data_IF_288158286137
#
_entry.id   IF_288158286137
#
_cell.length_a   1.000
_cell.length_b   1.000
_cell.length_c   1.000
_cell.angle_alpha   90.00
_cell.angle_beta   90.00
_cell.angle_gamma   90.00
#
_symmetry.space_group_name_H-M   'P 1'
#
loop_
_entity.id
_entity.type
_entity.pdbx_description
1 polymer ?
#
# COMPACT_ATOMS: atom_id res chain seq x y z
N UNK A 1 -19.52 14.61 -29.35
CA UNK A 1 -20.02 12.86 -29.44
C UNK A 1 -20.96 12.97 -28.18
N UNK A 2 -21.96 12.63 -28.40
CA UNK A 2 -22.90 12.29 -27.25
C UNK A 2 -23.09 11.14 -27.03
N UNK A 3 -22.42 10.48 -26.62
CA UNK A 3 -22.59 8.48 -26.56
C UNK A 3 -23.53 8.93 -25.24
N UNK A 4 -24.78 8.51 -25.47
CA UNK A 4 -26.14 8.32 -24.58
C UNK A 4 -25.82 7.60 -23.50
N UNK A 5 -25.74 7.92 -22.50
CA UNK A 5 -25.90 7.28 -21.28
C UNK A 5 -27.37 6.05 -21.29
N UNK A 6 -27.77 6.73 -21.82
CA UNK A 6 -29.06 5.77 -22.18
C UNK A 6 -28.88 4.30 -22.38
N UNK A 7 -27.82 4.54 -23.34
CA UNK A 7 -27.28 3.04 -23.75
C UNK A 7 -26.78 2.03 -22.44
N UNK A 8 -25.78 2.58 -21.88
CA UNK A 8 -25.09 1.92 -21.10
C UNK A 8 -26.44 1.70 -19.25
N UNK A 9 -27.68 2.05 -19.53
CA UNK A 9 -28.51 1.71 -18.79
C UNK A 9 -30.02 0.91 -19.37
N UNK A 10 -29.37 0.31 -20.81
CA UNK A 10 -30.42 -0.40 -21.37
C UNK A 10 -29.95 -1.77 -21.68
N UNK A 11 -28.44 -1.64 -21.23
CA UNK A 11 -27.31 -2.99 -21.46
C UNK A 11 -27.59 -3.88 -20.09
N UNK A 12 -27.99 -3.17 -18.92
CA UNK A 12 -28.03 -3.63 -17.45
C UNK A 12 -29.62 -4.19 -17.58
N UNK A 13 -30.29 -3.79 -18.41
CA UNK A 13 -31.70 -4.28 -18.17
C UNK A 13 -32.36 -5.69 -18.87
N UNK A 14 -31.72 -5.73 -19.92
CA UNK A 14 -31.84 -6.83 -20.84
C UNK A 14 -31.41 -7.88 -20.64
N UNK A 15 -30.24 -7.96 -19.67
CA UNK A 15 -30.05 -9.73 -18.92
C UNK A 15 -31.02 -10.00 -18.22
N UNK A 16 -32.28 -9.54 -17.48
CA UNK A 16 -32.60 -9.84 -16.86
C UNK A 16 -33.66 -11.48 -16.82
N UNK A 17 -33.37 -12.18 -17.11
CA UNK A 17 -34.10 -13.29 -17.52
C UNK A 17 -33.49 -14.29 -16.73
N UNK A 18 -32.38 -14.65 -15.85
CA UNK A 18 -32.01 -15.70 -15.87
C UNK A 18 -31.19 -15.69 -14.57
N UNK A 19 -31.95 -15.21 -13.27
CA UNK A 19 -31.53 -15.52 -11.63
C UNK A 19 -32.95 -14.69 -11.45
N UNK A 20 -33.81 -15.87 -10.76
CA UNK A 20 -34.64 -15.54 -9.73
C UNK A 20 -34.16 -15.07 -8.36
N UNK A 21 -33.79 -13.95 -8.73
CA UNK A 21 -32.59 -13.27 -7.20
C UNK A 21 -34.04 -12.98 -6.26
N UNK A 22 -34.09 -13.39 -5.07
CA UNK A 22 -34.92 -12.90 -4.37
C UNK A 22 -34.52 -11.53 -3.52
N UNK A 23 -35.54 -10.60 -3.67
CA UNK A 23 -35.18 -9.11 -3.83
C UNK A 23 -34.82 -8.86 -2.43
N UNK A 24 -35.07 -9.45 -1.61
CA UNK A 24 -34.37 -9.32 -0.03
C UNK A 24 -32.76 -9.53 0.04
N UNK A 25 -32.16 -9.95 -0.98
CA UNK A 25 -30.30 -10.12 -1.22
C UNK A 25 -30.33 -9.27 -1.93
N UNK A 26 -30.32 -8.00 -2.28
CA UNK A 26 -29.81 -6.61 -2.82
C UNK A 26 -29.54 -5.53 -1.75
N UNK A 27 -28.25 -5.53 -1.85
CA UNK A 27 -27.89 -4.36 -1.29
C UNK A 27 -27.23 -3.08 -1.87
N UNK A 28 -27.48 -1.91 -1.92
CA UNK A 28 -26.71 -0.40 -2.65
C UNK A 28 -25.86 -0.12 -1.12
N UNK A 29 -24.85 0.36 -1.32
CA UNK A 29 -24.26 1.44 -0.72
C UNK A 29 -23.42 2.10 -1.58
N UNK A 30 -23.55 3.24 -0.98
CA UNK A 30 -22.17 4.46 -1.37
C UNK A 30 -21.73 4.72 -0.46
N UNK A 31 -20.48 4.99 -1.00
CA UNK A 31 -19.40 5.24 0.01
C UNK A 31 -18.62 6.53 -0.53
N UNK A 32 -17.92 7.22 0.89
CA UNK A 32 -17.59 8.37 0.45
C UNK A 32 -16.33 8.40 1.25
N UNK A 33 -14.94 8.23 0.90
CA UNK A 33 -13.62 8.23 1.37
C UNK A 33 -13.13 9.61 0.69
N UNK A 34 -12.48 10.01 1.36
CA UNK A 34 -11.59 11.26 1.63
C UNK A 34 -10.40 11.52 2.77
N UNK A 35 -9.12 11.62 2.36
CA UNK A 35 -7.97 12.10 2.93
C UNK A 35 -7.61 13.25 2.28
N UNK A 36 -7.00 14.40 3.69
CA UNK A 36 -6.50 15.19 3.28
C UNK A 36 -5.48 15.07 4.15
N UNK A 37 -3.89 15.48 3.82
CA UNK A 37 -2.52 14.96 3.62
C UNK A 37 -1.98 16.28 3.87
N UNK A 38 -1.03 16.64 4.77
CA UNK A 38 0.47 17.00 4.52
C UNK A 38 1.27 16.41 5.03
N UNK A 39 2.53 15.76 3.92
CA UNK A 39 3.59 15.37 4.50
C UNK A 39 4.99 16.30 3.95
N UNK A 40 5.53 16.50 4.97
CA UNK A 40 7.05 17.15 4.85
C UNK A 40 8.10 16.62 4.85
N UNK A 41 9.08 16.15 4.23
CA UNK A 41 10.37 15.50 4.15
C UNK A 41 11.45 16.67 3.87
N UNK A 42 12.42 16.94 5.07
CA UNK A 42 13.84 17.18 5.15
C UNK A 42 15.13 16.17 4.83
N UNK A 43 15.06 16.16 3.80
CA UNK A 43 16.28 15.04 3.39
C UNK A 43 17.19 15.31 2.58
N UNK A 44 18.36 15.82 3.40
CA UNK A 44 19.73 16.10 2.47
C UNK A 44 19.98 15.15 1.77
N UNK A 45 20.19 13.72 2.09
CA UNK A 45 20.38 12.51 1.85
C UNK A 45 20.73 12.25 0.11
N UNK A 46 21.75 11.73 -0.55
CA UNK A 46 22.26 11.63 -2.02
C UNK A 46 20.71 10.29 -1.95
N UNK A 47 20.74 9.87 -1.56
CA UNK A 47 19.64 8.68 -1.92
C UNK A 47 18.01 8.76 -2.68
N UNK A 48 17.72 10.29 -2.08
CA UNK A 48 16.43 10.47 -1.87
C UNK A 48 16.44 12.55 -1.76
N UNK A 49 16.34 13.14 -2.33
CA UNK A 49 15.48 14.60 -1.72
C UNK A 49 14.78 14.94 -0.99
N UNK A 50 14.62 15.79 0.02
CA UNK A 50 12.88 16.37 0.41
C UNK A 50 12.32 17.10 -0.16
N UNK A 51 11.05 16.99 -0.31
CA UNK A 51 10.36 17.36 -0.86
C UNK A 51 8.51 17.68 0.03
N UNK A 52 8.06 18.51 0.02
CA UNK A 52 6.63 19.08 0.39
C UNK A 52 5.06 18.10 -0.28
N UNK A 53 4.40 17.75 0.33
CA UNK A 53 3.36 17.11 -0.50
C UNK A 53 1.68 17.31 0.29
N UNK A 54 1.24 18.87 0.21
CA UNK A 54 0.02 19.17 0.29
C UNK A 54 -0.77 18.56 -0.14
N UNK A 55 -1.91 17.19 0.04
CA UNK A 55 -2.98 17.31 -1.02
C UNK A 55 -4.27 16.72 -0.24
N UNK A 56 -5.22 16.29 -1.42
CA UNK A 56 -6.36 16.01 -0.84
C UNK A 56 -6.63 14.66 -1.48
N UNK A 57 -6.90 13.41 -1.48
CA UNK A 57 -8.02 12.65 -2.35
C UNK A 57 -8.93 12.40 -1.98
N UNK A 58 -9.86 11.83 -2.89
CA UNK A 58 -11.25 11.83 -2.86
C UNK A 58 -11.58 10.87 -3.77
N UNK A 59 -12.76 9.80 -3.26
CA UNK A 59 -13.13 8.35 -3.71
C UNK A 59 -14.72 8.34 -3.43
N UNK A 60 -15.54 8.45 -4.39
CA UNK A 60 -16.83 8.17 -4.57
C UNK A 60 -16.98 6.70 -4.80
N UNK A 61 -17.81 6.23 -4.53
CA UNK A 61 -17.91 4.70 -4.74
C UNK A 61 -19.48 4.19 -4.81
N UNK A 62 -20.15 3.43 -5.51
CA UNK A 62 -21.37 2.92 -4.89
C UNK A 62 -20.78 1.36 -5.11
N UNK A 63 -21.32 -0.13 -3.85
CA UNK A 63 -21.46 -0.79 -4.33
C UNK A 63 -22.48 -1.49 -4.32
N UNK A 64 -23.07 -2.63 -5.24
CA UNK A 64 -23.68 -3.27 -5.30
C UNK A 64 -23.88 -4.73 -4.61
N UNK A 65 -24.16 -5.33 -3.93
CA UNK A 65 -24.34 -6.53 -3.33
C UNK A 65 -25.52 -8.03 -3.50
N UNK A 66 -24.84 -8.58 -4.44
CA UNK A 66 -25.86 -9.65 -4.33
C UNK A 66 -25.45 -11.11 -3.43
N UNK A 67 -26.88 -10.87 -2.44
CA UNK A 67 -26.45 -11.59 -1.70
C UNK A 67 -25.46 -11.72 -0.68
N UNK A 68 -24.86 -12.77 -0.16
CA UNK A 68 -23.24 -12.97 0.24
C UNK A 68 -22.50 -12.79 -0.63
N UNK A 69 -22.58 -13.26 -1.51
CA UNK A 69 -21.31 -14.01 -2.39
C UNK A 69 -20.95 -13.04 -3.35
N UNK A 70 -21.17 -11.67 -3.76
CA UNK A 70 -20.67 -11.57 -5.48
C UNK A 70 -21.31 -9.53 -4.85
N UNK A 71 -19.65 -8.98 -5.06
CA UNK A 71 -20.12 -7.01 -5.06
C UNK A 71 -19.53 -7.10 -6.15
N UNK A 72 -20.51 -5.94 -7.24
CA UNK A 72 -19.99 -4.91 -7.90
C UNK A 72 -19.44 -3.60 -7.66
N UNK A 73 -18.47 -2.88 -7.57
CA UNK A 73 -18.28 -1.71 -7.01
C UNK A 73 -18.00 -0.80 -8.16
N UNK A 74 -18.38 0.22 -8.39
CA UNK A 74 -18.13 1.25 -9.08
C UNK A 74 -17.15 2.71 -8.41
N UNK A 75 -16.63 3.68 -9.29
CA UNK A 75 -16.26 4.64 -8.27
C UNK A 75 -15.39 5.30 -9.29
N UNK A 76 -14.93 6.41 -8.95
CA UNK A 76 -13.79 7.37 -9.04
C UNK A 76 -13.31 7.91 -7.84
N UNK A 77 -11.77 7.54 -8.62
CA UNK A 77 -10.69 8.41 -7.82
C UNK A 77 -9.71 9.57 -8.00
N UNK A 78 -9.78 10.71 -7.32
CA UNK A 78 -9.00 11.94 -7.58
C UNK A 78 -8.22 12.32 -6.72
N UNK A 79 -7.23 12.90 -6.81
CA UNK A 79 -6.07 13.35 -6.23
C UNK A 79 -5.69 14.71 -6.41
N UNK A 80 -6.57 16.08 -5.91
CA UNK A 80 -5.78 17.32 -6.12
C UNK A 80 -4.41 17.78 -4.91
N UNK A 81 -3.21 18.21 -5.57
CA UNK A 81 -2.08 18.66 -5.30
C UNK A 81 -2.26 20.17 -4.61
N UNK A 82 -1.80 20.76 -4.34
CA UNK A 82 -2.21 22.17 -3.59
C UNK A 82 -0.35 22.63 -4.22
N UNK A 83 -0.66 23.94 -4.95
CA UNK A 83 0.58 24.41 -5.20
C UNK A 83 1.25 23.69 -6.87
N UNK A 84 0.42 22.96 -7.55
CA UNK A 84 0.78 22.68 -8.68
C UNK A 84 0.42 23.48 -9.70
N UNK A 85 1.31 23.79 -10.72
CA UNK A 85 1.48 24.95 -11.68
C UNK A 85 0.45 24.95 -12.94
N UNK A 86 -0.75 24.00 -12.89
CA UNK A 86 -1.44 23.91 -14.15
C UNK A 86 -2.72 23.77 -13.70
N UNK A 87 -2.94 22.58 -13.31
CA UNK A 87 -4.25 22.24 -12.67
C UNK A 87 -4.74 21.85 -11.57
N UNK A 88 -3.74 21.84 -10.58
CA UNK A 88 -3.65 20.69 -9.14
C UNK A 88 -3.94 19.43 -9.01
N UNK A 89 -4.58 19.06 -10.49
CA UNK A 89 -5.10 18.00 -10.36
C UNK A 89 -3.40 16.59 -10.98
N UNK A 90 -3.08 15.71 -10.05
CA UNK A 90 -2.47 15.09 -10.13
C UNK A 90 -2.31 12.87 -10.19
N UNK A 91 -3.38 12.70 -9.99
CA UNK A 91 -3.61 11.55 -10.33
C UNK A 91 -5.53 11.80 -10.57
N UNK A 92 -5.78 10.99 -11.41
CA UNK A 92 -7.37 10.67 -11.49
C UNK A 92 -7.62 9.55 -12.60
N UNK A 93 -8.50 8.51 -11.88
CA UNK A 93 -9.53 7.22 -12.38
C UNK A 93 -10.51 6.53 -12.16
N UNK A 94 -11.53 6.43 -12.93
CA UNK A 94 -12.61 5.39 -12.84
C UNK A 94 -11.97 4.24 -11.98
N UNK A 95 -13.00 3.46 -11.01
CA UNK A 95 -12.92 2.47 -9.88
C UNK A 95 -13.82 1.69 -10.44
N UNK A 96 -13.51 0.60 -10.78
CA UNK A 96 -14.04 -0.80 -10.88
C UNK A 96 -13.73 -1.81 -10.03
N UNK A 97 -14.68 -2.84 -9.21
CA UNK A 97 -14.20 -4.17 -8.54
C UNK A 97 -15.12 -4.79 -9.19
N UNK A 98 -14.87 -6.39 -9.36
CA UNK A 98 -16.14 -7.05 -9.37
C UNK A 98 -15.33 -8.38 -8.16
N UNK A 99 -15.95 -8.20 -6.73
CA UNK A 99 -15.62 -9.77 -5.78
C UNK A 99 -16.77 -10.44 -5.33
N UNK A 100 -16.11 -11.76 -4.89
CA UNK A 100 -16.77 -12.89 -5.15
C UNK A 100 -16.55 -13.34 -3.38
N UNK A 101 -16.99 -14.10 -2.56
CA UNK A 101 -16.92 -14.46 -1.49
C UNK A 101 -17.21 -15.90 -1.79
N UNK A 102 -16.10 -16.83 -1.81
CA UNK A 102 -16.13 -18.03 -2.65
C UNK A 102 -16.19 -19.54 -1.26
N UNK A 103 -17.40 -19.99 -1.32
CA UNK A 103 -17.50 -21.27 -0.37
C UNK A 103 -18.22 -20.46 0.99
N UNK A 104 -19.36 -20.64 1.54
CA UNK A 104 -20.13 -19.95 2.54
C UNK A 104 -19.34 -19.45 4.18
N UNK A 105 -18.32 -20.66 4.34
CA UNK A 105 -17.96 -20.35 5.60
C UNK A 105 -16.44 -19.89 5.35
N UNK A 106 -15.75 -20.01 4.28
CA UNK A 106 -14.09 -20.48 3.86
C UNK A 106 -13.44 -19.44 4.29
N UNK A 107 -14.11 -17.92 4.38
CA UNK A 107 -13.11 -17.00 4.69
C UNK A 107 -12.56 -16.49 2.79
N UNK A 108 -12.38 -17.21 1.66
CA UNK A 108 -11.90 -17.20 0.58
C UNK A 108 -12.62 -15.56 0.35
N UNK A 109 -12.02 -14.79 -0.67
CA UNK A 109 -12.30 -13.76 -1.52
C UNK A 109 -11.43 -13.48 -2.89
N UNK A 110 -12.26 -13.59 -3.04
CA UNK A 110 -11.52 -12.86 -4.66
C UNK A 110 -11.75 -11.58 -5.53
N UNK A 111 -11.27 -11.13 -5.67
CA UNK A 111 -11.29 -9.58 -6.12
C UNK A 111 -10.72 -9.23 -7.65
N UNK A 112 -11.60 -8.61 -8.62
CA UNK A 112 -10.86 -8.55 -9.98
C UNK A 112 -11.36 -6.63 -10.29
N UNK A 113 -9.73 -6.06 -10.82
CA UNK A 113 -10.30 -4.65 -10.90
C UNK A 113 -9.44 -3.88 -10.10
N UNK A 114 -10.37 -2.54 -9.31
CA UNK A 114 -9.21 -2.46 -8.72
C UNK A 114 -9.52 -3.05 -6.90
N UNK A 115 -7.94 -2.99 -6.67
CA UNK A 115 -8.01 -3.89 -5.00
C UNK A 115 -8.55 -2.93 -4.43
N UNK A 116 -9.42 -4.26 -3.18
CA UNK A 116 -10.07 -3.24 -2.24
C UNK A 116 -8.64 -3.66 -1.39
N UNK A 117 -8.05 -4.16 -0.88
CA UNK A 117 -7.24 -5.01 0.44
C UNK A 117 -6.32 -4.03 0.38
N UNK A 118 -5.40 -3.86 1.60
CA UNK A 118 -4.40 -3.19 1.95
C UNK A 118 -3.43 -3.84 2.20
N UNK A 119 -1.94 -4.07 1.64
CA UNK A 119 -0.86 -5.11 2.32
C UNK A 119 -0.56 -4.38 3.70
N UNK A 120 -0.35 -5.21 4.44
CA UNK A 120 0.66 -4.79 5.95
C UNK A 120 1.67 -5.36 5.90
N UNK A 121 2.61 -4.24 4.99
CA UNK A 121 3.83 -4.73 5.14
C UNK A 121 4.74 -3.94 5.71
N UNK A 122 5.82 -3.98 5.69
CA UNK A 122 7.05 -2.90 5.93
C UNK A 122 7.21 -1.68 5.44
N UNK A 123 7.32 -0.71 6.09
CA UNK A 123 7.34 0.74 5.26
C UNK A 123 8.80 0.53 4.48
N UNK A 124 9.95 0.10 5.10
CA UNK A 124 11.33 -0.08 3.72
C UNK A 124 10.83 -1.26 2.90
N UNK A 125 9.99 -1.51 2.80
CA UNK A 125 9.58 -2.32 1.66
C UNK A 125 8.05 -2.06 1.03
N UNK A 126 7.26 -1.72 1.48
CA UNK A 126 5.98 -0.73 1.13
C UNK A 126 5.93 0.43 1.45
N UNK A 127 5.88 1.79 1.18
CA UNK A 127 5.22 2.87 1.55
C UNK A 127 4.57 3.42 1.33
N UNK A 128 4.13 4.21 2.77
CA UNK A 128 3.01 4.83 3.05
C UNK A 128 2.71 6.03 2.17
N UNK A 129 3.88 6.37 1.60
CA UNK A 129 3.72 7.68 0.31
C UNK A 129 3.19 7.09 -1.05
N UNK A 130 3.37 5.87 -1.38
CA UNK A 130 3.41 5.16 -2.52
C UNK A 130 1.79 5.35 -2.43
N UNK A 131 0.99 5.27 -1.75
CA UNK A 131 -0.29 5.28 -2.18
C UNK A 131 -0.86 6.77 -1.99
N UNK A 132 0.05 7.74 -1.76
CA UNK A 132 -0.98 9.23 -2.35
C UNK A 132 0.20 9.56 -3.76
N UNK A 133 0.58 9.39 -4.25
CA UNK A 133 1.77 9.35 -5.05
C UNK A 133 0.99 8.47 -6.48
N UNK A 134 0.66 7.42 -6.28
CA UNK A 134 0.39 6.65 -7.16
C UNK A 134 -0.93 6.07 -7.23
N UNK A 135 -1.72 5.72 -7.97
CA UNK A 135 -2.94 5.50 -8.59
C UNK A 135 -3.62 4.23 -7.47
N UNK A 136 -4.62 4.28 -6.91
CA UNK A 136 -5.29 2.62 -6.57
C UNK A 136 -4.61 1.57 -7.20
N UNK A 137 -4.35 0.41 -6.58
CA UNK A 137 -3.60 -0.68 -7.46
C UNK A 137 -5.03 -1.32 -7.95
N UNK A 138 -4.52 -1.99 -9.16
CA UNK A 138 -5.46 -2.74 -10.10
C UNK A 138 -5.44 -4.08 -10.85
N UNK A 139 -5.68 -5.37 -10.61
CA UNK A 139 -5.53 -6.39 -11.27
C UNK A 139 -6.45 -7.54 -10.71
N UNK A 140 -5.78 -8.24 -10.12
CA UNK A 140 -6.25 -9.31 -9.44
C UNK A 140 -5.60 -9.60 -7.73
N UNK A 141 -6.57 -10.14 -6.72
CA UNK A 141 -7.10 -10.41 -5.64
C UNK A 141 -7.35 -11.76 -5.16
N UNK A 142 -6.47 -12.69 -4.49
CA UNK A 142 -7.70 -13.76 -3.69
C UNK A 142 -6.77 -13.94 -2.00
N UNK A 143 -7.85 -13.24 -1.34
CA UNK A 143 -7.35 -13.34 -0.18
C UNK A 143 -8.11 -14.48 0.60
N UNK A 144 -7.66 -15.43 2.08
CA UNK A 144 -7.60 -16.22 2.18
C UNK A 144 -7.94 -15.69 4.49
N UNK A 145 -9.31 -15.36 4.93
CA UNK A 145 -8.90 -15.03 6.32
C UNK A 145 -9.47 -16.73 7.17
N UNK A 146 -8.52 -16.50 7.87
CA UNK A 146 -8.69 -17.88 9.15
C UNK A 146 -8.52 -16.57 10.34
N UNK A 147 -9.45 -17.84 11.00
CA UNK A 147 -9.26 -16.97 12.67
C UNK A 147 -7.97 -16.65 13.44
N UNK A 148 -7.01 -17.25 12.61
CA UNK A 148 -5.44 -17.62 12.70
C UNK A 148 -4.35 -16.08 11.69
N UNK A 149 -4.64 -16.26 10.89
CA UNK A 149 -3.67 -15.55 9.87
C UNK A 149 -5.12 -15.37 8.61
N UNK A 150 -4.24 -14.05 7.99
CA UNK A 150 -4.65 -14.09 6.22
C UNK A 150 -3.47 -14.00 5.74
N UNK A 151 -3.96 -14.89 4.32
CA UNK A 151 -3.13 -14.68 3.46
C UNK A 151 -3.69 -14.68 2.13
N UNK A 152 -2.96 -13.73 0.87
CA UNK A 152 -3.17 -12.82 0.64
C UNK A 152 -2.62 -13.23 -1.03
N UNK A 153 -2.52 -12.91 -2.19
CA UNK A 153 -2.10 -13.06 -3.17
C UNK A 153 -2.40 -11.97 -4.06
N UNK A 154 -1.76 -11.51 -4.89
CA UNK A 154 -2.25 -10.06 -6.14
C UNK A 154 -1.24 -10.10 -7.01
N UNK A 155 -1.77 -9.46 -7.81
CA UNK A 155 -0.97 -8.50 -8.89
C UNK A 155 -1.74 -7.21 -9.24
N UNK A 156 -0.83 -5.91 -9.07
CA UNK A 156 -1.23 -5.18 -9.34
C UNK A 156 -0.37 -4.46 -10.89
N UNK A 157 -1.42 -4.13 -11.44
CA UNK A 157 -0.96 -3.55 -12.99
C UNK A 157 -0.86 -2.16 -13.54
N UNK A 158 0.52 -1.42 -12.97
CA UNK A 158 0.97 -0.34 -12.86
C UNK A 158 0.55 0.04 -14.68
N UNK A 159 0.89 -0.90 -15.63
CA UNK A 159 0.97 -0.65 -17.14
C UNK A 159 0.74 -2.14 -17.61
N UNK A 160 -0.28 -1.79 -18.66
CA UNK A 160 -0.86 -2.60 -19.53
C UNK A 160 -0.53 -1.75 -20.86
N UNK A 161 0.09 -2.83 -22.01
CA UNK A 161 0.49 -2.45 -22.83
C UNK A 161 -0.21 -3.15 -24.33
N UNK A 162 -0.65 -2.66 -25.32
CA UNK A 162 -1.09 -3.08 -26.56
C UNK A 162 -0.22 -3.50 -27.77
N UNK A 163 -0.35 -4.71 -28.79
CA UNK A 163 0.90 -4.70 -29.70
C UNK A 163 0.90 -3.62 -30.55
N UNK A 164 2.43 -3.49 -30.80
CA UNK A 164 2.83 -2.17 -31.38
C UNK A 164 3.22 -0.67 -30.48
N UNK A 165 2.70 -0.83 -28.84
CA UNK A 165 2.90 0.11 -28.07
C UNK A 165 4.23 0.06 -27.82
N UNK A 166 5.03 1.71 -28.10
CA UNK A 166 6.23 1.87 -27.95
C UNK A 166 6.37 1.82 -26.50
N UNK A 167 5.65 1.07 -25.45
CA UNK A 167 6.34 1.22 -24.01
C UNK A 167 6.49 -0.35 -23.79
N UNK A 168 6.62 -0.48 -22.37
CA UNK A 168 6.90 -1.87 -21.72
C UNK A 168 5.90 -2.11 -20.58
N UNK A 169 5.33 -3.43 -20.97
CA UNK A 169 4.35 -4.12 -19.30
C UNK A 169 4.58 -3.44 -18.01
N UNK A 170 4.06 -3.20 -17.46
CA UNK A 170 5.01 -3.41 -15.80
C UNK A 170 3.47 -3.49 -14.83
N UNK A 171 4.13 -4.48 -14.07
CA UNK A 171 3.29 -5.18 -12.86
C UNK A 171 3.97 -5.35 -11.85
N UNK A 172 3.45 -5.53 -10.41
CA UNK A 172 3.75 -6.23 -9.52
C UNK A 172 3.42 -7.11 -8.57
N UNK A 173 3.71 -8.77 -9.00
CA UNK A 173 2.81 -9.85 -8.05
C UNK A 173 2.75 -9.52 -6.62
N UNK A 174 2.46 -9.87 -5.81
CA UNK A 174 2.57 -9.91 -4.31
C UNK A 174 1.90 -11.28 -3.52
N UNK A 175 2.84 -11.72 -2.75
CA UNK A 175 2.23 -12.67 -2.12
C UNK A 175 2.84 -12.76 -0.68
N UNK A 176 1.55 -12.60 0.72
CA UNK A 176 1.62 -12.02 1.71
C UNK A 176 0.83 -13.42 2.67
N UNK A 177 1.63 -14.14 3.96
CA UNK A 177 1.07 -14.21 4.84
C UNK A 177 1.01 -13.64 6.52
N UNK A 178 0.11 -13.07 7.14
CA UNK A 178 0.48 -12.23 8.23
C UNK A 178 -0.64 -12.89 8.93
N UNK A 179 -0.14 -12.93 10.20
CA UNK A 179 -1.07 -13.31 11.83
C UNK A 179 -1.57 -12.51 11.84
N UNK A 180 -3.32 -12.63 12.25
CA UNK A 180 -3.95 -11.72 12.64
C UNK A 180 -3.76 -11.56 14.23
N UNK A 181 -3.78 -10.23 14.60
CA UNK A 181 -4.23 -9.86 15.88
C UNK A 181 -5.34 -10.90 16.40
N UNK A 182 -4.57 -11.54 17.80
CA UNK A 182 -5.75 -12.52 18.61
C UNK A 182 -5.27 -11.47 20.15
N UNK A 183 -6.50 -11.33 21.28
CA UNK A 183 -6.07 -10.88 22.07
C UNK A 183 -5.22 -11.75 23.03
N UNK A 184 -4.96 -13.65 22.69
CA UNK A 184 -4.28 -14.21 23.60
C UNK A 184 -2.93 -14.52 22.89
N UNK A 185 -3.25 -13.97 21.46
CA UNK A 185 -1.62 -13.98 21.10
C UNK A 185 -0.63 -12.58 20.38
N UNK A 186 0.37 -12.87 21.80
CA UNK A 186 1.32 -12.01 21.69
C UNK A 186 2.42 -11.75 20.42
N UNK A 187 2.60 -13.16 19.69
CA UNK A 187 3.27 -13.37 18.71
C UNK A 187 2.64 -12.34 17.83
N UNK A 188 3.10 -12.34 16.65
CA UNK A 188 3.06 -11.97 15.19
C UNK A 188 4.06 -12.01 14.33
N UNK A 189 3.29 -12.83 13.51
CA UNK A 189 4.82 -13.03 11.93
C UNK A 189 3.63 -12.66 10.57
N UNK A 190 4.37 -12.23 9.93
CA UNK A 190 4.14 -11.58 8.59
C UNK A 190 5.62 -11.87 7.40
N UNK A 191 5.20 -13.26 6.46
CA UNK A 191 5.76 -13.85 5.29
C UNK A 191 5.37 -13.15 4.21
N UNK A 192 6.22 -12.79 3.48
CA UNK A 192 6.10 -12.43 2.10
C UNK A 192 7.21 -12.16 1.26
N UNK A 193 6.42 -12.04 -0.39
CA UNK A 193 7.29 -12.51 -1.77
C UNK A 193 6.46 -11.27 -2.29
N UNK A 194 7.67 -10.57 -2.81
CA UNK A 194 7.11 -8.94 -4.33
C UNK A 194 8.21 -9.45 -5.32
N UNK A 195 7.35 -9.50 -6.55
CA UNK A 195 8.41 -9.10 -7.67
C UNK A 195 7.70 -8.36 -8.65
N UNK A 196 8.37 -7.22 -9.19
CA UNK A 196 8.34 -6.37 -9.98
C UNK A 196 8.65 -6.49 -11.46
N UNK A 197 7.58 -6.74 -12.37
CA UNK A 197 8.07 -7.19 -13.69
C UNK A 197 8.11 -6.01 -14.78
N UNK A 198 8.93 -5.80 -15.59
CA UNK A 198 9.04 -4.60 -16.38
C UNK A 198 9.52 -5.51 -17.88
N UNK A 199 8.57 -5.58 -18.74
CA UNK A 199 8.68 -5.76 -20.48
C UNK A 199 7.76 -6.96 -20.59
N UNK A 200 7.44 -7.27 -21.74
CA UNK A 200 6.43 -8.43 -22.24
C UNK A 200 6.70 -9.03 -23.56
N UNK A 201 5.94 -10.09 -24.23
CA UNK A 201 5.97 -10.07 -25.50
C UNK A 201 5.68 -9.29 -26.47
N UNK A 202 4.74 -8.54 -26.09
CA UNK A 202 4.55 -7.75 -27.10
C UNK A 202 4.82 -6.50 -27.21
N UNK A 203 5.99 -6.09 -26.36
CA UNK A 203 6.89 -5.08 -25.92
C UNK A 203 7.90 -4.84 -27.51
N UNK A 204 7.37 -3.47 -27.98
CA UNK A 204 8.31 -3.15 -28.91
C UNK A 204 8.98 -2.08 -28.47
N UNK A 205 9.56 -1.51 -27.39
CA UNK A 205 10.66 -0.34 -26.63
C UNK A 205 11.73 -0.82 -26.52
N UNK A 206 12.02 -2.37 -27.01
CA UNK A 206 13.41 -2.45 -27.08
C UNK A 206 14.16 -2.45 -25.66
N UNK A 207 13.55 -2.46 -24.62
CA UNK A 207 14.38 -2.39 -23.37
C UNK A 207 14.28 -4.22 -23.20
N UNK A 208 15.63 -4.30 -22.22
CA UNK A 208 15.84 -5.34 -21.60
C UNK A 208 14.54 -5.88 -20.78
N UNK A 209 13.81 -7.22 -20.84
CA UNK A 209 12.72 -7.78 -19.27
C UNK A 209 13.80 -7.63 -18.63
N UNK A 210 13.34 -6.96 -17.05
CA UNK A 210 13.58 -7.45 -16.14
C UNK A 210 12.68 -7.73 -14.71
N UNK A 211 13.14 -8.59 -14.33
CA UNK A 211 12.67 -8.48 -12.84
C UNK A 211 13.04 -8.84 -11.17
N UNK A 212 12.74 -7.87 -10.38
CA UNK A 212 13.44 -7.63 -9.21
C UNK A 212 12.42 -8.12 -8.29
N UNK A 213 12.56 -8.73 -6.80
CA UNK A 213 11.56 -8.93 -5.83
C UNK A 213 12.72 -8.80 -4.92
N UNK A 214 11.55 -9.45 -3.69
CA UNK A 214 11.62 -9.02 -2.08
C UNK A 214 11.64 -9.86 -1.56
N UNK A 215 11.78 -10.86 -1.09
CA UNK A 215 11.20 -11.98 0.21
C UNK A 215 11.33 -11.40 1.22
N UNK A 216 10.99 -11.56 2.35
CA UNK A 216 10.82 -10.88 3.70
C UNK A 216 9.93 -12.32 4.67
N UNK A 217 10.51 -11.89 6.21
CA UNK A 217 9.78 -12.50 7.10
C UNK A 217 9.97 -11.33 8.03
N UNK A 218 8.95 -11.47 8.84
CA UNK A 218 8.68 -10.15 10.51
C UNK A 218 8.10 -10.97 10.95
N UNK A 219 9.06 -11.08 12.33
CA UNK A 219 8.61 -11.43 14.10
C UNK A 219 8.73 -10.65 14.95
N UNK A 220 7.54 -10.55 15.29
CA UNK A 220 7.15 -9.18 16.56
C UNK A 220 6.42 -10.11 18.02
N UNK A 221 6.69 -9.27 19.34
CA UNK A 221 6.05 -9.67 20.26
C UNK A 221 5.43 -8.70 20.94
N UNK A 222 4.30 -8.79 21.13
CA UNK A 222 3.65 -7.43 22.04
C UNK A 222 3.45 -8.22 23.45
N UNK A 223 3.61 -7.00 24.54
CA UNK A 223 2.82 -7.37 25.92
C UNK A 223 2.59 -6.12 26.66
N UNK A 224 0.75 -6.15 26.83
CA UNK A 224 -0.18 -5.66 26.83
C UNK A 224 0.29 -5.27 28.78
N UNK A 225 0.26 -3.81 28.61
CA UNK A 225 0.70 -3.67 30.45
C UNK A 225 -0.66 -3.10 31.07
N UNK A 226 -1.63 -3.70 30.92
CA UNK A 226 -3.33 -3.00 31.32
C UNK A 226 -3.74 -1.54 30.86
N UNK A 227 -4.58 -1.17 30.83
CA UNK A 227 -4.59 0.39 30.70
C UNK A 227 -4.69 1.02 29.47
N UNK A 228 -4.47 0.68 28.41
CA UNK A 228 -4.08 0.75 27.43
C UNK A 228 -2.77 1.01 27.50
N UNK A 229 -1.90 0.48 27.67
CA UNK A 229 -0.15 0.94 27.06
C UNK A 229 0.08 -0.90 27.34
N UNK A 230 1.06 -0.47 25.87
CA UNK A 230 1.75 -2.10 25.64
C UNK A 230 3.56 -1.13 25.22
N UNK A 231 4.22 -2.38 25.29
CA UNK A 231 5.34 -2.64 24.76
C UNK A 231 5.56 -3.63 23.78
N UNK A 232 6.64 -3.42 22.92
CA UNK A 232 6.44 -4.90 21.40
C UNK A 232 7.71 -4.37 21.12
N UNK A 233 8.38 -5.77 20.18
CA UNK A 233 9.70 -5.54 19.69
C UNK A 233 8.91 -6.35 18.44
N UNK A 234 9.52 -6.33 17.45
CA UNK A 234 10.15 -6.98 16.23
C UNK A 234 10.97 -7.02 15.24
N UNK A 235 11.63 -7.88 14.89
CA UNK A 235 12.37 -8.36 13.94
C UNK A 235 12.19 -8.53 12.38
N UNK A 236 12.50 -7.42 11.01
CA UNK A 236 12.12 -7.58 10.18
C UNK A 236 13.70 -7.87 8.88
N UNK A 237 13.57 -8.85 8.45
CA UNK A 237 14.17 -9.40 7.42
C UNK A 237 14.21 -9.58 6.07
N UNK A 238 14.91 -9.08 4.94
CA UNK A 238 14.57 -9.01 3.61
C UNK A 238 15.53 -9.40 3.06
N UNK A 239 15.33 -10.45 2.29
CA UNK A 239 16.07 -10.41 0.86
C UNK A 239 15.87 -9.68 -0.56
N UNK A 240 16.55 -9.31 -1.13
CA UNK A 240 16.05 -8.60 -2.67
C UNK A 240 17.01 -9.02 -3.80
N UNK A 241 16.51 -9.09 -4.92
CA UNK A 241 17.15 -9.20 -5.79
C UNK A 241 17.11 -8.07 -7.38
N UNK A 242 18.09 -7.75 -7.82
CA UNK A 242 17.55 -6.54 -8.70
C UNK A 242 18.02 -7.15 -10.16
N UNK A 243 16.93 -7.52 -11.04
CA UNK A 243 16.76 -7.64 -12.25
C UNK A 243 17.55 -6.71 -13.42
N UNK A 244 18.34 -5.70 -12.76
CA UNK A 244 18.57 -4.58 -14.27
C UNK A 244 20.01 -5.31 -14.51
N UNK A 245 20.21 -5.22 -16.10
CA UNK A 245 21.67 -5.07 -16.70
C UNK A 245 21.81 -4.17 -17.62
N UNK A 246 23.01 -3.41 -16.93
CA UNK A 246 23.75 -3.55 -15.87
C UNK A 246 23.12 -2.93 -14.50
N UNK A 247 23.38 -3.70 -13.28
CA UNK A 247 22.75 -3.16 -11.75
C UNK A 247 23.93 -2.36 -11.50
N UNK A 248 23.35 -0.99 -10.67
CA UNK A 248 24.40 -0.23 -10.66
C UNK A 248 24.87 -0.52 -9.06
N UNK A 249 24.43 -1.63 -8.63
CA UNK A 249 25.34 -2.09 -7.34
C UNK A 249 26.46 -3.54 -7.51
N UNK A 250 27.27 -3.30 -6.70
CA UNK A 250 28.39 -4.66 -6.36
C UNK A 250 27.67 -5.88 -7.10
N UNK A 251 26.83 -6.66 -6.33
CA UNK A 251 25.94 -7.44 -6.31
C UNK A 251 24.23 -7.35 -6.66
N UNK A 252 24.05 -8.00 -7.43
CA UNK A 252 22.18 -8.28 -7.33
C UNK A 252 21.51 -9.02 -6.28
N UNK A 253 22.05 -9.69 -5.58
CA UNK A 253 21.61 -9.79 -4.49
C UNK A 253 21.99 -9.15 -3.28
N UNK A 254 21.11 -8.90 -2.47
CA UNK A 254 20.95 -8.12 -1.21
C UNK A 254 20.35 -8.30 -0.29
N UNK A 255 20.23 -7.91 1.28
CA UNK A 255 19.22 -8.27 1.98
C UNK A 255 19.25 -6.81 3.29
N UNK A 256 18.51 -7.02 3.93
CA UNK A 256 17.87 -5.92 5.05
C UNK A 256 17.37 -6.58 6.26
N UNK A 257 18.30 -6.14 7.37
CA UNK A 257 17.61 -6.45 8.98
C UNK A 257 17.43 -5.09 9.47
N UNK A 258 16.12 -4.92 10.19
CA UNK A 258 15.49 -4.29 10.74
C UNK A 258 14.62 -4.16 12.17
N UNK A 259 15.15 -4.28 12.83
CA UNK A 259 14.94 -4.73 14.51
C UNK A 259 14.31 -3.38 14.47
N UNK A 260 13.13 -3.60 15.73
CA UNK A 260 12.54 -2.52 16.35
C UNK A 260 11.65 -2.74 17.24
N UNK A 261 11.80 -1.72 18.13
CA UNK A 261 10.85 -1.39 19.52
C UNK A 261 9.91 -0.53 19.43
N UNK A 262 9.04 -0.14 20.28
CA UNK A 262 7.46 0.48 20.24
C UNK A 262 6.93 -0.02 21.88
N UNK A 263 6.48 1.20 22.12
CA UNK A 263 6.06 1.74 23.43
C UNK A 263 4.59 2.50 22.71
N UNK A 264 3.36 1.77 23.29
CA UNK A 264 1.93 2.15 22.79
C UNK A 264 1.84 2.86 23.99
N UNK A 265 1.84 4.33 24.41
CA UNK A 265 1.78 4.94 25.96
C UNK A 265 0.17 5.45 25.82
N UNK A 266 -0.63 5.34 25.09
CA UNK A 266 -2.03 5.77 25.30
C UNK A 266 -2.79 5.01 24.26
N UNK A 267 -3.49 3.86 24.61
CA UNK A 267 -4.34 3.62 23.51
C UNK A 267 -5.53 3.22 24.32
N UNK A 268 -6.84 4.54 23.96
CA UNK A 268 -8.09 4.12 24.15
C UNK A 268 -8.90 4.47 22.60
N UNK A 269 -10.43 4.36 23.14
CA UNK A 269 -11.02 4.17 22.07
C UNK A 269 -10.87 5.37 21.06
N UNK A 270 -10.50 6.56 21.67
CA UNK A 270 -10.54 8.23 21.12
C UNK A 270 -8.83 8.13 20.63
N UNK A 271 -8.31 7.46 21.43
CA UNK A 271 -6.68 8.08 21.35
C UNK A 271 -5.61 7.22 21.13
N UNK A 272 -4.57 7.15 20.44
CA UNK A 272 -3.67 6.19 20.19
C UNK A 272 -2.01 7.29 20.12
N UNK A 273 -1.28 6.58 21.00
CA UNK A 273 0.51 7.81 21.09
C UNK A 273 1.12 5.99 21.11
N UNK A 274 2.23 6.35 20.36
CA UNK A 274 2.90 5.05 19.91
C UNK A 274 4.55 6.06 19.36
N UNK A 275 5.35 5.44 20.13
CA UNK A 275 6.79 5.97 20.18
C UNK A 275 7.53 4.83 19.87
N UNK A 276 8.12 4.68 18.84
CA UNK A 276 9.19 3.47 18.44
C UNK A 276 10.67 3.74 17.86
N UNK A 277 11.58 2.87 18.08
CA UNK A 277 12.78 2.94 17.63
C UNK A 277 13.34 2.01 16.98
N UNK A 278 14.04 2.00 15.89
CA UNK A 278 14.79 0.63 15.18
C UNK A 278 15.81 1.13 14.58
N UNK A 279 16.49 0.04 14.05
CA UNK A 279 17.51 0.06 13.14
C UNK A 279 17.97 -0.86 12.16
N UNK A 280 18.25 0.29 10.92
CA UNK A 280 17.80 -0.56 9.57
C UNK A 280 19.63 -1.12 9.54
N UNK A 281 19.90 -2.14 8.99
CA UNK A 281 21.21 -2.32 8.01
C UNK A 281 20.69 -2.69 7.11
N UNK A 282 21.26 -2.83 6.03
CA UNK A 282 21.15 -3.16 4.54
C UNK A 282 22.30 -3.06 3.70
N UNK A 283 22.39 -4.55 2.76
CA UNK A 283 23.88 -4.58 1.94
C UNK A 283 22.90 -4.99 0.22
N UNK A 284 23.36 -4.08 -0.15
CA UNK A 284 23.14 -4.04 -1.38
C UNK A 284 21.55 -4.35 -1.77
N UNK A 285 20.59 -3.22 -0.67
CA UNK A 285 19.32 -3.45 -0.67
C UNK A 285 18.76 -2.68 -1.45
N UNK A 286 17.82 -3.34 -2.67
CA UNK A 286 16.69 -2.87 -2.91
C UNK A 286 15.13 -2.98 -2.92
N UNK A 287 14.42 -1.92 -2.70
CA UNK A 287 12.63 -2.03 -2.44
C UNK A 287 12.28 -1.76 -3.33
N UNK A 288 11.04 -2.29 -3.77
CA UNK A 288 10.48 -1.94 -4.86
C UNK A 288 9.50 -1.60 -4.58
N UNK A 289 8.39 -1.32 -3.36
CA UNK A 289 7.79 -0.35 -3.36
C UNK A 289 8.01 0.59 -1.88
N UNK A 290 9.23 0.38 -1.40
CA UNK A 290 9.16 0.98 0.42
C UNK A 290 10.03 2.36 -0.19
N UNK A 291 10.07 2.49 1.24
CA UNK A 291 10.37 4.09 1.17
C UNK A 291 11.97 4.20 0.96
N UNK A 292 12.31 5.09 -0.22
CA UNK A 292 13.66 5.00 -1.01
C UNK A 292 14.92 5.47 0.39
N UNK A 293 14.95 6.00 1.01
CA UNK A 293 16.69 6.34 1.88
C UNK A 293 16.65 5.23 2.43
N UNK A 294 16.15 3.54 2.42
CA UNK A 294 16.86 2.85 2.83
C UNK A 294 17.63 1.78 1.42
N UNK A 295 17.29 2.32 0.60
CA UNK A 295 17.99 1.39 -0.85
C UNK A 295 19.39 2.18 -0.75
N UNK A 296 20.47 0.85 -1.17
CA UNK A 296 21.77 1.11 -1.54
C UNK A 296 22.27 1.97 -2.95
N UNK A 297 20.91 1.78 -3.64
CA UNK A 297 21.42 3.11 -4.78
C UNK A 297 20.29 4.31 -4.39
N UNK A 298 20.65 5.49 -5.55
CA UNK A 298 19.68 6.66 -5.68
C UNK A 298 18.87 6.17 -7.16
N UNK A 299 17.76 6.57 -7.31
CA UNK A 299 16.75 7.14 -8.05
C UNK A 299 16.99 8.88 -8.44
N UNK A 300 17.55 9.45 -7.52
CA UNK A 300 17.51 10.68 -7.98
C UNK A 300 18.94 11.33 -8.11
N UNK A 301 19.91 10.70 -7.45
CA UNK A 301 21.34 10.84 -8.03
C UNK A 301 22.03 10.16 -8.76
N UNK A 302 21.79 10.42 -10.59
CA UNK A 302 22.94 9.32 -10.98
C UNK A 302 24.34 8.70 -10.50
N UNK A 303 24.08 7.77 -10.54
CA UNK A 303 25.35 6.92 -10.11
C UNK A 303 25.85 6.93 -8.74
N UNK A 304 25.01 7.25 -7.96
CA UNK A 304 25.02 7.26 -6.14
C UNK A 304 24.91 6.35 -5.78
N UNK A 305 25.77 5.04 -5.11
CA UNK A 305 25.89 3.62 -4.52
C UNK A 305 26.39 3.80 -3.26
N UNK A 306 25.45 3.35 -2.53
CA UNK A 306 26.28 3.07 -0.69
C UNK A 306 25.69 1.78 -0.52
N UNK A 307 26.47 0.60 -0.92
CA UNK A 307 26.39 -0.80 -1.02
C UNK A 307 26.10 -1.36 0.53
N UNK A 308 26.40 -0.48 1.47
CA UNK A 308 25.83 -1.27 2.89
C UNK A 308 25.63 0.55 3.21
N UNK A 309 24.41 0.07 3.82
CA UNK A 309 23.21 1.27 5.02
C UNK A 309 23.47 1.22 6.09
N UNK A 310 23.54 1.97 6.72
CA UNK A 310 23.23 1.58 8.87
C UNK A 310 22.33 2.88 8.94
N UNK A 311 20.93 2.75 9.27
CA UNK A 311 20.15 4.24 9.84
C UNK A 311 19.34 3.80 11.07
N UNK A 312 19.94 4.69 11.85
CA UNK A 312 19.22 4.48 13.29
C UNK A 312 17.79 5.63 12.86
N UNK A 313 16.28 5.06 13.34
CA UNK A 313 15.39 5.46 13.18
C UNK A 313 14.33 5.30 14.70
N UNK A 314 14.08 6.56 14.56
CA UNK A 314 13.29 6.90 15.69
C UNK A 314 11.72 7.59 15.14
N UNK A 315 10.28 7.31 15.76
CA UNK A 315 9.59 7.60 15.36
C UNK A 315 7.91 7.81 15.88
N UNK A 316 7.37 8.99 16.12
CA UNK A 316 6.05 9.25 16.90
C UNK A 316 5.26 9.16 16.26
N UNK A 317 3.57 8.40 16.60
CA UNK A 317 2.79 8.53 16.35
C UNK A 317 1.37 9.00 17.08
N UNK A 318 0.70 9.93 16.59
CA UNK A 318 -0.44 10.09 17.37
C UNK A 318 -1.59 10.13 16.76
N UNK A 319 -2.66 9.54 16.72
CA UNK A 319 -3.73 9.24 16.15
C UNK A 319 -5.30 9.46 17.19
N UNK A 320 -6.33 10.29 16.64
CA UNK A 320 -7.25 11.01 17.08
C UNK A 320 -8.73 10.63 16.22
N UNK A 321 -9.45 9.63 16.76
CA UNK A 321 -10.73 9.22 16.12
C UNK A 321 -11.84 10.64 16.81
N UNK A 322 -11.75 11.21 16.13
CA UNK A 322 -12.54 12.88 15.88
C UNK A 322 -13.78 12.54 15.99
N UNK A 323 -14.67 11.35 15.34
CA UNK A 323 -15.79 11.44 15.07
C UNK A 323 -15.78 9.18 14.63
N UNK A 324 -17.13 8.75 14.66
CA UNK A 324 -17.07 7.73 14.13
C UNK A 324 -16.50 7.37 12.45
N UNK A 325 -16.43 8.10 11.70
CA UNK A 325 -16.50 8.17 10.61
C UNK A 325 -14.87 8.96 9.80
N UNK A 326 -14.50 9.68 10.86
CA UNK A 326 -13.45 10.90 11.02
C UNK A 326 -12.33 10.03 12.21
N UNK A 327 -11.03 10.52 11.10
CA UNK A 327 -10.06 10.48 12.16
C UNK A 327 -8.73 11.41 11.58
N UNK A 328 -8.08 11.76 12.73
CA UNK A 328 -6.84 12.37 12.66
C UNK A 328 -5.71 12.04 12.60
N UNK A 329 -4.16 12.24 12.17
CA UNK A 329 -2.80 11.53 12.55
C UNK A 329 -2.10 12.27 12.18
N UNK A 330 -0.96 12.57 13.25
CA UNK A 330 0.15 12.93 12.76
C UNK A 330 1.26 11.73 13.54
N UNK A 331 1.97 11.86 12.37
CA UNK A 331 3.36 11.34 12.82
C UNK A 331 4.71 12.30 12.67
N UNK A 332 5.52 11.48 12.83
CA UNK A 332 6.96 12.58 12.65
C UNK A 332 7.96 10.97 12.95
N UNK A 333 9.18 11.29 12.12
CA UNK A 333 10.31 10.32 11.48
C UNK A 333 11.25 11.14 11.92
N UNK A 334 12.35 10.51 12.35
CA UNK A 334 13.75 11.22 12.66
C UNK A 334 14.89 9.86 11.76
N UNK A 335 16.09 9.90 11.23
CA UNK A 335 16.41 9.35 10.42
C UNK A 335 18.07 9.84 10.93
N UNK A 336 18.68 9.09 11.28
CA UNK A 336 20.58 9.42 11.76
C UNK A 336 21.12 8.30 10.58
N UNK A 337 21.70 8.32 9.63
CA UNK A 337 22.84 7.70 8.81
C UNK A 337 23.93 7.44 9.71
N UNK A 338 24.59 6.52 10.09
CA UNK A 338 25.81 6.11 10.44
C UNK A 338 26.79 6.17 9.75
N UNK A 339 26.76 5.99 8.36
CA UNK A 339 27.78 5.84 7.84
C UNK A 339 28.24 7.50 7.06
N UNK A 340 26.92 8.03 6.53
CA UNK A 340 27.18 9.46 6.23
C UNK A 340 27.41 10.23 7.54
N UNK A 341 27.04 10.15 8.88
CA UNK A 341 26.79 11.34 9.42
C UNK A 341 25.66 12.06 9.49
N UNK A 342 24.45 11.86 9.34
CA UNK A 342 23.44 13.11 8.89
C UNK A 342 22.04 12.53 9.39
N UNK A 343 21.88 13.44 9.78
CA UNK A 343 20.14 13.42 10.33
C UNK A 343 19.15 13.92 9.16
N UNK A 344 18.06 13.21 8.73
CA UNK A 344 17.19 13.71 7.80
C UNK A 344 15.40 13.15 8.37
N UNK A 345 14.46 14.16 8.76
CA UNK A 345 13.85 13.56 9.42
C UNK A 345 11.96 14.19 8.17
N UNK A 346 11.16 13.26 8.60
CA UNK A 346 10.00 13.58 8.09
C UNK A 346 8.91 13.92 9.01
N UNK A 347 7.36 14.29 8.65
CA UNK A 347 6.43 14.88 9.49
C UNK A 347 5.18 14.55 8.37
N UNK A 348 4.29 14.19 8.84
CA UNK A 348 2.98 14.19 8.07
C UNK A 348 2.05 14.71 9.33
N UNK A 349 0.79 15.44 9.02
CA UNK A 349 -0.45 15.08 8.65
C UNK A 349 -1.63 14.60 8.25
N UNK A 350 -2.36 13.75 8.68
CA UNK A 350 -3.39 13.07 8.17
C UNK A 350 -4.78 13.55 8.44
N UNK A 351 -6.08 14.23 8.05
CA UNK A 351 -7.01 14.00 7.88
C UNK A 351 -7.95 12.53 7.19
N UNK A 352 -8.58 12.04 7.84
CA UNK A 352 -9.22 10.99 6.90
C UNK A 352 -11.00 11.30 7.26
N UNK A 353 -11.50 10.59 6.41
CA UNK A 353 -13.24 10.45 6.31
C UNK A 353 -13.62 9.19 5.68
N UNK A 354 -14.65 8.72 6.29
CA UNK A 354 -14.83 7.35 5.58
C UNK A 354 -16.85 7.64 6.10
N UNK A 355 -17.14 7.89 4.82
CA UNK A 355 -19.08 8.18 5.44
C UNK A 355 -19.65 6.92 4.42
N UNK A 356 -20.53 6.25 4.88
CA UNK A 356 -21.22 5.10 4.58
C UNK A 356 -22.50 5.33 4.21
N UNK A 357 -23.30 4.85 2.99
CA UNK A 357 -25.24 4.78 3.50
C UNK A 357 -25.11 3.74 2.52
N UNK A 358 -26.37 2.99 3.29
CA UNK A 358 -26.60 1.72 2.93
C UNK A 358 -28.43 1.68 2.54
N UNK A 359 -28.50 0.89 1.68
CA UNK A 359 -29.97 0.62 1.49
C UNK A 359 -30.69 -1.00 1.25
#
# INVERSE_FOLDING_TARGET
>A
MRISITLLVLCLFTGWSFAQCDTDDVHLRFQLRSEGYFYNAEFSHPVKPGYTLPGISVKPSATLELGSKLEFTAGYFTTYMQGKAKDGLYLSRPLFTIAAHLFDDSGLYCALGTLPVVHPLPEFVYSMQYAWLHNPEAGAQICYDSRWFRLQTWIDWDRFIWKDANDEERFLFGAQLHALPNPDNRITYNAFFLARHHGGQIDTSHLPVVTSSNLGLELGYSYFLGAGYSLGARIAAVASHDGHKPTPLSQRNGWAIRPEIWWTVIQKEKYKVRIAASYFYGHNFISLRGEELYRSYSMWSDGYVQSQRQIAHGSFLFEERLWEYASFQFGANGFYDLDLRRIDYDFYLRLKLDLGWGW
#
